data_IF_374711525810
#
_entry.id   IF_374711525810
#
_cell.length_a   1.000
_cell.length_b   1.000
_cell.length_c   1.000
_cell.angle_alpha   90.00
_cell.angle_beta   90.00
_cell.angle_gamma   90.00
#
_symmetry.space_group_name_H-M   'P 1'
#
loop_
_entity.id
_entity.type
_entity.pdbx_description
1 polymer ?
#
# COMPACT_ATOMS: atom_id res chain seq x y z
N UNK A 1 -20.17 -26.36 -0.31
CA UNK A 1 -18.77 -26.22 -0.11
C UNK A 1 -18.44 -25.05 0.15
N UNK A 2 -18.19 -24.02 1.23
CA UNK A 2 -17.87 -22.70 1.33
C UNK A 2 -16.04 -22.82 0.82
N UNK A 3 -16.08 -21.92 -0.70
CA UNK A 3 -14.93 -21.83 -1.09
C UNK A 3 -13.74 -21.45 0.11
N UNK A 4 -12.47 -22.04 0.24
CA UNK A 4 -11.80 -21.09 1.20
C UNK A 4 -11.39 -19.63 0.78
N UNK A 5 -11.88 -19.09 1.57
CA UNK A 5 -10.98 -17.38 1.54
C UNK A 5 -9.79 -17.76 1.39
N UNK A 6 -8.75 -17.17 0.18
CA UNK A 6 -7.57 -16.80 0.28
C UNK A 6 -7.12 -16.36 1.70
N UNK A 7 -5.90 -16.70 2.13
CA UNK A 7 -5.06 -15.91 3.56
C UNK A 7 -4.83 -14.51 2.58
N UNK A 8 -5.48 -13.32 3.51
CA UNK A 8 -4.87 -12.03 3.85
C UNK A 8 -3.50 -12.02 4.04
N UNK A 9 -2.31 -11.74 3.19
CA UNK A 9 -1.09 -11.46 2.93
C UNK A 9 -1.34 -10.27 3.47
N UNK A 10 -0.55 -9.94 4.26
CA UNK A 10 -0.42 -8.87 5.07
C UNK A 10 1.61 -8.31 5.22
N UNK A 11 1.78 -7.38 4.55
CA UNK A 11 3.48 -7.05 5.00
C UNK A 11 3.51 -5.69 6.21
N UNK A 12 3.63 -6.14 7.33
CA UNK A 12 3.98 -5.16 8.16
C UNK A 12 4.91 -3.98 8.23
N UNK A 13 5.89 -3.77 7.19
CA UNK A 13 7.06 -2.88 7.09
C UNK A 13 7.55 -2.93 5.94
N UNK A 14 7.06 -1.80 4.88
CA UNK A 14 7.79 -1.94 3.60
C UNK A 14 8.30 -0.22 3.25
N UNK A 15 9.61 0.05 3.11
CA UNK A 15 9.79 1.21 2.34
C UNK A 15 10.95 0.82 1.22
N UNK A 16 10.26 1.20 0.02
CA UNK A 16 10.55 1.10 -1.29
C UNK A 16 10.76 1.96 -2.22
N UNK A 17 11.48 2.35 -3.62
CA UNK A 17 11.16 2.58 -4.90
C UNK A 17 9.64 3.01 -5.26
N UNK A 18 8.86 3.18 -4.37
CA UNK A 18 7.59 2.91 -5.16
C UNK A 18 6.95 3.04 -6.62
N UNK A 19 6.53 2.50 -7.29
CA UNK A 19 6.53 2.22 -8.98
C UNK A 19 5.05 1.82 -8.92
N UNK A 20 4.42 2.06 -10.01
CA UNK A 20 3.77 0.66 -10.67
C UNK A 20 3.94 -0.38 -11.08
N UNK A 21 5.03 -0.62 -11.33
CA UNK A 21 5.44 -2.23 -11.41
C UNK A 21 4.94 -2.87 -9.96
N UNK A 22 6.13 -2.14 -9.01
CA UNK A 22 5.80 -2.76 -7.53
C UNK A 22 4.34 -2.96 -7.03
N UNK A 23 3.56 -1.93 -7.75
CA UNK A 23 1.90 -2.52 -7.33
C UNK A 23 1.73 -3.34 -7.91
N UNK A 24 1.81 -4.08 -9.51
CA UNK A 24 1.78 -5.06 -9.86
C UNK A 24 1.78 -6.04 -9.53
N UNK A 25 3.50 -6.16 -9.04
CA UNK A 25 3.77 -7.74 -8.40
C UNK A 25 3.11 -7.64 -7.51
N UNK A 26 3.23 -6.86 -6.15
CA UNK A 26 2.55 -7.15 -5.05
C UNK A 26 0.98 -7.52 -5.26
N UNK A 27 -0.14 -7.30 -6.37
CA UNK A 27 -0.95 -7.67 -6.73
C UNK A 27 -0.75 -8.92 -7.58
N UNK A 28 0.05 -9.63 -8.34
CA UNK A 28 0.13 -10.66 -8.51
C UNK A 28 0.66 -11.55 -7.59
N UNK A 29 1.38 -11.03 -6.71
CA UNK A 29 1.85 -12.06 -5.18
C UNK A 29 0.49 -11.89 -3.87
N UNK A 30 -0.40 -11.52 -4.52
CA UNK A 30 -1.37 -11.47 -3.47
C UNK A 30 -1.49 -10.76 -2.51
N UNK A 31 -1.05 -9.90 -2.00
CA UNK A 31 -0.36 -8.98 -0.93
C UNK A 31 -2.25 -8.42 -0.73
N UNK A 32 -2.70 -8.26 0.02
CA UNK A 32 -3.89 -7.37 0.44
C UNK A 32 -3.49 -5.95 1.21
N UNK A 33 -2.20 -5.84 1.95
CA UNK A 33 -2.05 -4.86 2.85
C UNK A 33 -0.96 -4.58 2.61
N UNK A 34 -0.25 -3.48 2.97
CA UNK A 34 1.36 -3.24 3.25
C UNK A 34 1.46 -1.84 4.13
N UNK A 35 1.91 -1.84 5.05
CA UNK A 35 2.08 -0.92 5.93
C UNK A 35 3.71 0.17 5.37
N UNK A 36 3.24 1.06 4.80
CA UNK A 36 4.48 1.85 3.59
C UNK A 36 5.20 2.77 5.28
N UNK A 37 5.81 2.53 5.19
CA UNK A 37 7.19 3.79 5.88
C UNK A 37 7.47 4.67 5.38
N UNK A 38 7.21 6.13 5.73
CA UNK A 38 7.55 7.39 4.61
C UNK A 38 8.17 8.38 5.58
N UNK A 39 8.95 7.87 6.82
CA UNK A 39 9.32 8.66 7.51
C UNK A 39 10.68 8.18 8.27
N UNK A 40 11.90 8.25 8.29
CA UNK A 40 12.91 7.64 8.85
C UNK A 40 13.53 9.07 9.75
N UNK A 41 14.44 9.95 8.80
CA UNK A 41 15.42 10.93 8.64
C UNK A 41 14.71 11.93 8.47
N UNK A 42 13.42 12.12 7.69
CA UNK A 42 13.29 13.46 7.15
C UNK A 42 12.46 14.01 8.73
N UNK A 43 13.27 15.58 8.09
CA UNK A 43 11.88 16.44 8.51
C UNK A 43 10.20 16.39 8.87
N UNK A 44 9.50 17.90 8.74
CA UNK A 44 8.39 17.54 9.10
C UNK A 44 8.33 18.02 7.39
N UNK A 45 8.89 18.90 6.97
CA UNK A 45 8.57 19.08 5.61
C UNK A 45 8.67 18.39 4.44
N UNK A 46 9.86 17.77 4.83
CA UNK A 46 10.10 16.70 3.54
C UNK A 46 8.89 15.05 4.24
N UNK A 47 8.57 14.96 5.18
CA UNK A 47 7.72 14.32 5.57
C UNK A 47 6.45 14.41 4.89
N UNK A 48 6.00 15.39 4.88
CA UNK A 48 4.80 16.22 4.36
C UNK A 48 4.87 16.13 2.72
N UNK A 49 5.95 16.18 2.22
CA UNK A 49 6.03 16.11 0.60
C UNK A 49 5.95 14.57 0.32
N UNK A 50 6.68 13.59 1.64
CA UNK A 50 5.90 11.94 1.11
C UNK A 50 4.65 11.74 1.26
N UNK A 51 4.00 12.37 2.30
CA UNK A 51 2.52 12.18 2.10
C UNK A 51 1.67 12.70 0.73
N UNK A 52 2.12 14.00 0.30
CA UNK A 52 1.95 14.65 -0.86
C UNK A 52 2.17 13.33 -2.09
N UNK A 53 3.48 12.41 -2.18
CA UNK A 53 3.81 12.24 -2.98
C UNK A 53 2.67 10.86 -3.06
N UNK A 54 2.04 10.31 -1.70
CA UNK A 54 1.38 8.91 -1.92
C UNK A 54 -0.09 9.80 -2.37
N UNK A 55 -0.04 10.55 -1.70
CA UNK A 55 -1.68 10.88 -2.42
C UNK A 55 -1.70 11.15 -4.07
N UNK A 56 -1.26 11.55 -4.60
CA UNK A 56 -0.85 11.94 -6.08
C UNK A 56 -0.35 10.34 -6.54
N UNK A 57 0.07 8.89 -5.81
CA UNK A 57 0.13 7.08 -6.54
C UNK A 57 -1.30 7.12 -6.31
N UNK A 58 -2.02 7.36 -5.17
CA UNK A 58 -3.01 6.66 -4.82
C UNK A 58 -4.20 7.65 -5.88
N UNK A 59 -4.23 8.37 -6.62
CA UNK A 59 -4.49 9.25 -7.52
C UNK A 59 -4.56 8.61 -9.27
N UNK A 60 -3.11 8.19 -9.26
CA UNK A 60 -2.58 7.81 -10.29
C UNK A 60 -2.63 6.59 -10.53
N UNK A 61 -2.75 5.82 -9.95
CA UNK A 61 -2.62 4.37 -9.40
C UNK A 61 -4.04 3.90 -9.13
N UNK A 62 -5.10 4.28 -8.69
CA UNK A 62 -6.31 3.81 -8.09
C UNK A 62 -7.00 2.62 -8.76
N UNK A 63 -6.55 1.95 -9.80
CA UNK A 63 -6.71 0.89 -9.96
C UNK A 63 -5.85 -0.15 -9.27
N UNK A 64 -5.02 -0.08 -8.89
CA UNK A 64 -3.83 -1.04 -8.63
C UNK A 64 -3.94 -0.65 -6.63
N UNK A 65 -3.86 0.14 -6.05
CA UNK A 65 -3.94 0.44 -4.68
C UNK A 65 -4.82 1.98 -4.18
N UNK A 66 -5.25 1.74 -2.76
CA UNK A 66 -5.45 2.53 -2.11
C UNK A 66 -5.39 3.11 -0.83
N UNK A 67 -5.63 4.09 -0.06
CA UNK A 67 -5.08 3.99 0.79
C UNK A 67 -6.06 3.22 2.07
N UNK A 68 -5.19 1.95 2.82
CA UNK A 68 -6.47 1.51 3.72
C UNK A 68 -6.05 2.42 5.30
N UNK A 69 -6.92 2.49 5.96
CA UNK A 69 -7.06 2.84 7.23
C UNK A 69 -7.82 2.29 8.73
N UNK A 70 -8.63 1.41 8.13
CA UNK A 70 -9.16 0.10 9.03
C UNK A 70 -8.73 -1.14 8.31
N UNK A 71 -9.50 -2.07 9.20
CA UNK A 71 -9.09 -3.71 8.72
C UNK A 71 -10.04 -3.91 7.52
N UNK A 72 -11.49 -3.44 7.77
CA UNK A 72 -12.38 -3.56 6.50
C UNK A 72 -11.23 -2.78 5.11
N UNK A 73 -11.04 -2.07 5.08
CA UNK A 73 -10.28 -1.95 4.04
C UNK A 73 -9.23 -2.92 3.51
N UNK A 74 -8.91 -3.70 4.77
CA UNK A 74 -7.50 -5.27 3.96
C UNK A 74 -8.80 -5.83 3.54
N UNK A 75 -10.03 -6.03 3.92
CA UNK A 75 -10.94 -6.81 3.49
C UNK A 75 -11.53 -6.87 1.83
N UNK A 76 -11.14 -5.57 1.79
CA UNK A 76 -11.46 -4.97 0.29
C UNK A 76 -10.76 -4.81 -0.61
N UNK A 77 -9.58 -4.60 -0.46
CA UNK A 77 -8.29 -5.12 -1.34
C UNK A 77 -8.74 -6.90 -2.07
#
# INVERSE_FOLDING_TARGET
MKTPKLPLIIDGLQYNNWSEDIFREMNEGGVAAVHVTICYHEDFQEMVENVIAWNRLFKLHSELIFQGRCAEDVLKA
#
